data_IF_678316039772
#
_entry.id   IF_678316039772
#
_cell.length_a   1.000
_cell.length_b   1.000
_cell.length_c   1.000
_cell.angle_alpha   90.00
_cell.angle_beta   90.00
_cell.angle_gamma   90.00
#
_symmetry.space_group_name_H-M   'P 1'
#
loop_
_entity.id
_entity.type
_entity.pdbx_description
1 polymer ?
#
# COMPACT_ATOMS: atom_id res chain seq x y z
N UNK A 1 7.11 -0.75 -53.44
CA UNK A 1 5.80 -1.05 -54.15
C UNK A 1 4.96 -2.30 -53.72
N UNK A 2 3.89 -2.51 -52.82
CA UNK A 2 3.22 -1.38 -52.36
C UNK A 2 2.33 -2.06 -51.80
N UNK A 3 1.52 -2.18 -50.21
CA UNK A 3 0.30 -1.65 -49.80
C UNK A 3 -0.62 -3.04 -49.48
N UNK A 4 -0.57 -3.44 -48.22
CA UNK A 4 -1.93 -3.17 -47.17
C UNK A 4 -2.43 -3.43 -48.00
N UNK A 5 -3.65 -4.66 -47.30
CA UNK A 5 -5.31 -3.90 -46.69
C UNK A 5 -6.06 -4.87 -45.56
N UNK A 6 -6.32 -3.97 -44.28
CA UNK A 6 -7.24 -4.72 -43.34
C UNK A 6 -8.59 -4.76 -43.91
N UNK A 7 -8.81 -5.75 -43.14
CA UNK A 7 -10.60 -5.89 -42.50
C UNK A 7 -11.19 -6.58 -41.61
N UNK A 8 -11.07 -5.77 -39.95
CA UNK A 8 -12.34 -5.33 -39.41
C UNK A 8 -13.11 -6.80 -39.11
N UNK A 9 -12.78 -6.73 -37.19
CA UNK A 9 -13.14 -7.92 -36.19
C UNK A 9 -14.56 -6.64 -35.61
N UNK A 10 -15.85 -7.07 -36.32
CA UNK A 10 -16.69 -6.45 -35.43
C UNK A 10 -16.95 -6.38 -33.95
N UNK A 11 -17.08 -5.26 -33.95
CA UNK A 11 -17.26 -4.73 -32.13
C UNK A 11 -19.01 -4.18 -31.85
N UNK A 12 -19.65 -5.64 -32.00
CA UNK A 12 -21.36 -5.42 -31.53
C UNK A 12 -21.48 -6.78 -31.33
N UNK A 13 -21.09 -7.30 -29.98
CA UNK A 13 -22.49 -8.20 -29.22
C UNK A 13 -21.61 -8.22 -28.19
N UNK A 14 -21.93 -7.41 -27.33
CA UNK A 14 -21.97 -7.21 -25.50
C UNK A 14 -22.51 -6.25 -25.21
N UNK A 15 -23.51 -6.35 -25.14
CA UNK A 15 -24.67 -4.87 -24.23
C UNK A 15 -26.13 -5.51 -24.57
N UNK A 16 -26.52 -6.65 -23.46
CA UNK A 16 -28.09 -6.69 -23.06
C UNK A 16 -27.97 -7.81 -22.12
N UNK A 17 -28.10 -7.09 -20.88
CA UNK A 17 -28.30 -7.83 -19.21
C UNK A 17 -28.79 -6.29 -18.84
N UNK A 18 -29.82 -5.80 -18.74
CA UNK A 18 -31.07 -4.85 -18.40
C UNK A 18 -30.34 -4.73 -16.72
N UNK A 19 -30.39 -3.25 -16.50
CA UNK A 19 -30.56 -2.59 -15.51
C UNK A 19 -32.05 -2.75 -14.61
N UNK A 20 -32.55 -3.24 -13.91
CA UNK A 20 -33.73 -3.50 -13.14
C UNK A 20 -33.85 -2.03 -11.95
N UNK A 21 -34.41 -1.12 -12.14
CA UNK A 21 -34.47 0.02 -11.06
C UNK A 21 -35.54 -0.25 -10.28
N UNK A 22 -36.04 -0.66 -8.81
CA UNK A 22 -36.75 -1.03 -7.87
C UNK A 22 -36.82 0.36 -6.70
N UNK A 23 -37.43 1.26 -6.78
CA UNK A 23 -37.16 1.86 -5.54
C UNK A 23 -38.63 0.98 -4.88
N UNK A 24 -38.15 1.41 -3.56
CA UNK A 24 -39.13 0.88 -2.04
C UNK A 24 -38.45 1.33 -0.96
N UNK A 25 -39.32 2.51 -0.42
CA UNK A 25 -38.68 2.71 1.32
C UNK A 25 -39.55 2.17 2.09
N UNK A 26 -38.75 1.70 2.97
CA UNK A 26 -39.41 1.07 3.97
C UNK A 26 -38.11 0.68 5.17
N UNK A 27 -38.41 1.51 6.53
CA UNK A 27 -38.26 1.54 8.07
C UNK A 27 -37.47 -0.09 8.51
N UNK A 28 -36.74 -0.02 9.22
CA UNK A 28 -36.43 -0.92 10.41
C UNK A 28 -34.84 -1.05 10.91
N UNK A 29 -34.42 -1.20 12.18
CA UNK A 29 -33.60 -1.09 13.21
C UNK A 29 -32.86 -2.07 13.16
N UNK A 30 -31.15 -2.76 13.59
CA UNK A 30 -30.35 -3.42 12.86
C UNK A 30 -30.14 -4.36 13.72
N UNK A 31 -30.11 -5.52 13.18
CA UNK A 31 -29.72 -7.28 13.75
C UNK A 31 -28.45 -7.49 13.39
N UNK A 32 -27.41 -7.48 14.47
CA UNK A 32 -26.17 -7.57 14.52
C UNK A 32 -25.55 -8.82 13.40
N UNK A 33 -24.53 -8.76 12.18
CA UNK A 33 -23.66 -9.90 12.20
C UNK A 33 -22.68 -9.21 10.92
N UNK A 34 -21.94 -8.39 11.58
CA UNK A 34 -20.59 -7.54 10.80
C UNK A 34 -19.24 -8.70 10.79
N UNK A 35 -18.45 -9.28 9.61
CA UNK A 35 -17.81 -9.37 9.40
C UNK A 35 -16.22 -7.87 9.72
N UNK A 36 -15.12 -8.69 9.69
CA UNK A 36 -14.58 -6.59 9.96
C UNK A 36 -13.66 -6.41 8.37
N UNK A 37 -15.01 -5.88 7.69
CA UNK A 37 -14.46 -4.63 6.73
C UNK A 37 -14.33 -3.37 6.85
N UNK A 38 -13.14 -3.09 7.57
CA UNK A 38 -12.64 -1.80 7.62
C UNK A 38 -13.35 -0.83 6.66
N UNK A 39 -14.04 0.32 7.51
CA UNK A 39 -14.95 1.48 7.12
C UNK A 39 -16.36 1.40 7.16
N UNK A 40 -16.84 1.40 8.70
CA UNK A 40 -18.34 1.88 8.66
C UNK A 40 -18.36 2.14 10.41
N UNK A 41 -18.48 3.61 10.95
CA UNK A 41 -17.77 4.17 11.95
C UNK A 41 -17.25 4.25 13.00
N UNK A 42 -15.91 4.42 12.30
CA UNK A 42 -14.57 4.62 12.85
C UNK A 42 -14.16 6.00 13.20
N UNK A 43 -13.80 6.09 14.65
CA UNK A 43 -13.79 7.23 15.16
C UNK A 43 -12.84 7.71 14.27
N UNK A 44 -12.36 9.04 14.06
CA UNK A 44 -11.39 9.79 13.47
C UNK A 44 -9.33 9.60 14.12
N UNK A 45 -8.95 8.44 12.74
CA UNK A 45 -7.81 8.62 13.51
C UNK A 45 -6.54 9.40 13.34
N UNK A 46 -5.89 9.21 14.34
CA UNK A 46 -4.74 10.80 14.74
C UNK A 46 -3.34 9.76 14.82
N UNK A 47 -2.24 10.29 13.83
CA UNK A 47 -1.06 9.62 13.86
C UNK A 47 -0.57 10.05 15.97
N UNK A 48 0.52 9.09 16.58
CA UNK A 48 0.89 9.44 17.86
C UNK A 48 2.09 8.11 17.38
N UNK A 49 3.28 8.64 17.65
CA UNK A 49 4.21 7.44 17.92
C UNK A 49 4.35 6.49 19.47
N UNK A 50 3.84 7.30 20.59
CA UNK A 50 3.69 6.82 22.12
C UNK A 50 2.13 6.90 21.73
N UNK A 51 1.87 5.21 22.36
CA UNK A 51 0.38 5.25 22.84
C UNK A 51 0.12 5.40 24.25
N UNK A 52 -0.79 5.74 24.68
CA UNK A 52 -1.08 6.22 25.93
C UNK A 52 -1.90 4.91 26.29
N UNK A 53 -1.42 4.00 27.57
CA UNK A 53 -1.95 3.21 28.56
C UNK A 53 -3.18 3.44 29.30
N UNK A 54 -3.80 2.43 29.12
CA UNK A 54 -5.47 2.34 30.60
C UNK A 54 -4.86 2.11 31.64
N UNK A 55 -3.78 1.31 31.82
CA UNK A 55 -3.54 0.75 33.32
C UNK A 55 -2.89 1.82 34.20
N UNK A 56 -2.37 2.90 33.69
CA UNK A 56 -1.49 3.80 34.86
C UNK A 56 -3.11 4.53 35.60
N UNK A 57 -2.91 4.24 37.14
CA UNK A 57 -3.83 4.42 37.84
C UNK A 57 -3.99 6.12 37.93
N UNK A 58 -2.98 6.96 37.02
CA UNK A 58 -3.54 8.29 36.58
C UNK A 58 -3.37 7.99 34.65
N UNK A 59 -4.13 7.78 34.22
CA UNK A 59 -4.18 7.56 32.84
C UNK A 59 -3.25 8.41 31.90
N UNK A 60 -2.42 7.54 31.39
CA UNK A 60 -1.01 8.11 30.54
C UNK A 60 -2.12 9.25 29.28
N UNK A 61 -1.33 10.61 29.61
CA UNK A 61 -1.42 11.53 28.64
C UNK A 61 -0.97 11.61 27.48
N UNK A 62 -1.28 11.56 26.46
CA UNK A 62 -0.16 12.04 25.00
C UNK A 62 -0.78 13.55 24.60
N UNK A 63 0.00 13.88 24.29
CA UNK A 63 0.25 15.07 23.60
C UNK A 63 0.46 15.20 22.64
N UNK A 64 -0.95 15.73 21.64
CA UNK A 64 -0.90 15.72 20.28
C UNK A 64 -0.56 17.75 19.84
N UNK A 65 0.26 17.71 18.93
CA UNK A 65 0.75 19.07 18.36
C UNK A 65 1.11 19.11 16.89
N UNK A 66 1.47 20.36 16.43
CA UNK A 66 1.58 20.52 14.88
C UNK A 66 0.09 20.12 14.37
N UNK A 67 0.67 19.85 13.15
CA UNK A 67 -0.40 19.02 11.68
C UNK A 67 -1.43 18.44 12.42
N UNK A 68 -1.18 17.42 13.43
CA UNK A 68 -2.25 16.57 14.12
C UNK A 68 -3.23 17.22 14.86
N UNK A 69 -2.81 18.42 15.62
CA UNK A 69 -3.41 19.59 16.04
C UNK A 69 -4.33 19.91 15.40
N UNK A 70 -3.47 20.89 14.54
CA UNK A 70 -4.17 21.71 13.39
C UNK A 70 -5.72 21.16 12.96
N UNK A 71 -5.17 19.52 12.67
CA UNK A 71 -6.25 18.90 11.75
C UNK A 71 -7.28 18.55 12.49
N UNK A 72 -7.28 18.26 14.10
CA UNK A 72 -8.30 18.23 14.93
C UNK A 72 -8.91 19.12 15.23
N UNK A 73 -8.67 19.87 15.76
CA UNK A 73 -9.13 21.32 16.05
C UNK A 73 -9.55 22.39 15.12
N UNK A 74 -9.12 22.53 14.09
CA UNK A 74 -9.59 23.34 12.91
C UNK A 74 -10.07 22.82 11.74
N UNK A 75 -9.91 21.79 11.42
CA UNK A 75 -10.59 21.04 9.91
C UNK A 75 -11.76 20.57 10.85
N UNK A 76 -11.57 18.96 11.60
CA UNK A 76 -12.53 18.36 11.91
C UNK A 76 -13.07 19.13 13.85
N UNK A 77 -12.79 20.05 13.78
CA UNK A 77 -13.45 20.89 14.69
C UNK A 77 -13.66 20.18 15.81
N UNK A 78 -12.79 18.96 16.65
CA UNK A 78 -12.92 18.89 17.48
C UNK A 78 -12.72 19.43 18.86
N UNK A 79 -13.48 19.02 20.13
CA UNK A 79 -13.64 19.51 21.41
C UNK A 79 -13.06 18.54 22.11
N UNK A 80 -13.33 18.78 23.52
CA UNK A 80 -13.06 18.13 25.09
C UNK A 80 -14.28 17.16 24.86
N UNK A 81 -13.90 15.73 25.27
CA UNK A 81 -14.60 14.95 25.30
C UNK A 81 -14.67 14.23 23.84
N UNK A 82 -14.41 14.77 22.91
CA UNK A 82 -14.66 14.03 21.60
C UNK A 82 -13.70 12.32 21.72
N UNK A 83 -14.56 11.52 21.01
CA UNK A 83 -13.93 10.12 21.05
C UNK A 83 -12.68 10.39 19.31
N UNK A 84 -11.94 9.69 19.44
CA UNK A 84 -10.62 9.43 18.39
C UNK A 84 -10.30 8.39 18.08
N UNK A 85 -9.35 7.75 17.65
CA UNK A 85 -8.27 6.51 17.60
C UNK A 85 -7.02 7.28 17.52
N UNK A 86 -6.16 6.44 18.44
CA UNK A 86 -4.57 6.80 17.44
C UNK A 86 -3.84 5.57 17.45
N UNK A 87 -3.17 5.80 16.15
CA UNK A 87 -2.37 5.08 15.68
C UNK A 87 -0.32 4.97 15.80
N UNK A 88 0.10 4.38 15.87
CA UNK A 88 1.52 4.35 15.86
C UNK A 88 2.58 4.24 14.49
N UNK A 89 1.52 3.60 13.53
CA UNK A 89 2.28 3.07 12.20
C UNK A 89 2.99 1.86 12.42
N UNK A 90 3.03 1.26 13.57
CA UNK A 90 3.73 0.24 13.69
C UNK A 90 2.56 -1.28 14.26
N UNK A 91 1.20 -0.70 13.72
CA UNK A 91 0.08 -1.85 13.86
C UNK A 91 -0.47 -1.59 15.34
N UNK A 92 0.00 -0.69 16.06
CA UNK A 92 -0.64 -0.24 17.87
C UNK A 92 -1.75 0.39 17.24
N UNK A 93 -2.81 0.51 17.75
CA UNK A 93 -4.00 1.37 18.05
C UNK A 93 -4.45 1.54 19.19
N UNK A 94 -5.70 2.29 19.25
CA UNK A 94 -6.04 3.04 20.69
C UNK A 94 -7.26 3.64 20.39
N UNK A 95 -8.27 3.46 21.50
CA UNK A 95 -9.54 4.05 21.45
C UNK A 95 -8.93 5.39 22.56
N UNK A 96 -9.43 6.63 21.77
CA UNK A 96 -9.01 7.44 23.26
C UNK A 96 -10.00 8.76 23.11
N UNK A 97 -9.75 9.26 24.01
CA UNK A 97 -10.64 10.90 24.04
C UNK A 97 -9.71 12.00 23.85
N UNK A 98 -9.78 13.16 23.70
CA UNK A 98 -9.58 14.76 23.94
C UNK A 98 -9.95 14.60 25.30
N UNK A 99 -8.87 14.72 26.87
CA UNK A 99 -9.17 15.16 27.80
C UNK A 99 -9.18 16.93 28.33
N UNK A 100 -8.21 17.47 27.12
CA UNK A 100 -8.11 18.83 27.52
C UNK A 100 -7.20 19.42 26.41
N UNK A 101 -7.96 20.82 26.09
CA UNK A 101 -6.95 21.83 25.00
C UNK A 101 -6.52 22.96 25.35
N UNK A 102 -5.33 23.18 24.89
CA UNK A 102 -5.01 24.23 25.25
C UNK A 102 -4.61 25.40 23.70
N UNK A 103 -3.58 26.14 23.86
CA UNK A 103 -3.32 27.39 22.59
C UNK A 103 -2.58 26.40 21.18
N UNK A 104 -1.93 25.30 21.56
CA UNK A 104 -0.60 24.63 20.77
C UNK A 104 -0.49 23.24 21.07
N UNK A 105 -1.97 22.69 21.77
CA UNK A 105 -1.65 21.08 21.91
C UNK A 105 -3.03 20.91 22.17
N UNK A 106 -3.31 19.69 21.81
CA UNK A 106 -4.53 18.53 22.75
C UNK A 106 -4.10 17.63 23.35
N UNK A 107 -4.61 16.84 24.24
CA UNK A 107 -4.02 15.94 25.40
C UNK A 107 -5.35 15.03 25.50
N UNK A 108 -4.34 13.68 25.37
CA UNK A 108 -5.46 12.97 24.74
C UNK A 108 -4.83 11.84 25.85
N UNK A 109 -6.37 10.82 26.20
CA UNK A 109 -6.49 10.22 27.47
C UNK A 109 -6.66 8.82 26.41
N UNK A 110 -6.33 7.40 27.25
CA UNK A 110 -6.71 5.89 26.34
C UNK A 110 -8.29 5.93 27.15
N UNK A 111 -9.02 5.46 26.22
CA UNK A 111 -10.34 4.84 27.01
C UNK A 111 -9.95 3.40 27.30
N UNK A 112 -9.62 2.45 26.34
CA UNK A 112 -9.21 1.29 26.43
C UNK A 112 -7.75 0.88 25.88
N UNK A 113 -7.58 -0.36 26.80
CA UNK A 113 -6.29 -0.73 26.39
C UNK A 113 -5.58 -0.97 24.79
N UNK A 114 -4.66 -0.86 24.57
CA UNK A 114 -4.09 -0.61 23.01
C UNK A 114 -4.29 -1.79 22.72
N UNK A 115 -4.26 -2.30 21.44
CA UNK A 115 -4.51 -3.20 20.41
C UNK A 115 -3.24 -3.41 19.83
N UNK A 116 -2.82 -4.50 19.21
CA UNK A 116 -1.53 -4.62 18.44
C UNK A 116 -2.33 -5.34 17.68
N UNK A 117 -2.56 -5.03 16.43
CA UNK A 117 -2.51 -5.62 14.96
C UNK A 117 -1.88 -5.98 14.36
N UNK A 118 -2.12 -7.00 13.32
CA UNK A 118 -1.20 -7.58 12.44
C UNK A 118 -1.26 -6.93 11.16
N UNK A 119 -0.14 -6.90 10.37
CA UNK A 119 -0.71 -6.56 8.93
C UNK A 119 -1.88 -7.86 8.27
N UNK A 120 -2.62 -6.90 7.31
CA UNK A 120 -3.49 -8.29 7.10
C UNK A 120 -3.29 -8.12 4.96
N UNK A 121 -3.28 -9.63 4.75
CA UNK A 121 -3.39 -9.53 3.24
C UNK A 121 -1.63 -9.99 3.10
N UNK A 122 -1.83 -9.88 1.21
CA UNK A 122 -0.35 -9.96 0.58
C UNK A 122 0.50 -9.17 1.19
N UNK A 123 1.81 -9.41 1.47
CA UNK A 123 3.15 -8.55 1.47
C UNK A 123 3.44 -7.98 0.44
N UNK A 124 3.67 -7.32 -0.04
CA UNK A 124 4.75 -7.03 -1.70
C UNK A 124 5.83 -6.31 -1.58
N UNK A 125 6.94 -6.49 -1.02
CA UNK A 125 8.58 -6.01 -1.18
C UNK A 125 8.96 -5.45 -2.48
N UNK A 126 8.87 -4.41 -2.67
CA UNK A 126 9.25 -2.80 -3.78
C UNK A 126 10.97 -3.28 -3.65
N UNK A 127 11.88 -3.68 -5.10
CA UNK A 127 13.53 -3.62 -5.54
C UNK A 127 12.95 -2.71 -6.58
N UNK A 128 13.45 -1.56 -6.10
CA UNK A 128 13.43 -0.75 -7.37
C UNK A 128 14.70 0.00 -7.27
N UNK A 129 15.25 0.35 -8.56
CA UNK A 129 16.65 1.26 -9.14
C UNK A 129 16.06 2.35 -9.07
N UNK A 130 16.03 3.01 -8.08
CA UNK A 130 15.32 4.81 -8.10
C UNK A 130 16.40 6.30 -7.43
N UNK A 131 17.73 5.36 -7.09
CA UNK A 131 18.75 6.19 -6.83
C UNK A 131 19.43 6.77 -7.31
N UNK A 132 18.88 6.82 -8.90
CA UNK A 132 19.77 8.02 -9.72
C UNK A 132 18.32 9.10 -9.73
N UNK A 133 16.92 9.10 -9.56
CA UNK A 133 16.31 9.80 -10.07
C UNK A 133 16.29 10.90 -9.94
N UNK A 134 16.19 12.21 -10.17
CA UNK A 134 15.68 13.73 -10.25
C UNK A 134 14.21 14.18 -10.09
N UNK A 135 14.24 15.00 -9.51
CA UNK A 135 13.53 16.34 -9.22
C UNK A 135 12.31 15.63 -8.60
N UNK A 136 12.37 14.78 -7.73
CA UNK A 136 11.63 14.64 -6.49
C UNK A 136 10.82 13.36 -6.78
N UNK A 137 11.51 12.82 -7.87
CA UNK A 137 10.48 11.61 -8.51
C UNK A 137 10.81 10.32 -7.59
N UNK A 138 11.78 10.07 -6.58
CA UNK A 138 12.01 8.99 -5.81
C UNK A 138 10.59 9.05 -4.57
N UNK A 139 10.78 10.76 -4.00
CA UNK A 139 9.95 10.87 -3.01
C UNK A 139 8.80 10.73 -3.53
N UNK A 140 8.00 11.21 -5.02
CA UNK A 140 6.98 10.31 -5.26
C UNK A 140 6.48 8.83 -5.90
N UNK A 141 7.39 8.51 -5.67
CA UNK A 141 7.67 7.20 -5.68
C UNK A 141 7.61 6.20 -4.37
N UNK A 142 8.10 6.83 -3.28
CA UNK A 142 7.84 5.98 -1.90
C UNK A 142 6.86 6.62 -1.52
N UNK A 143 6.30 7.93 -1.83
CA UNK A 143 4.91 8.41 -1.41
C UNK A 143 3.71 7.57 -1.86
N UNK A 144 3.69 7.09 -3.35
CA UNK A 144 2.71 6.28 -3.49
C UNK A 144 3.20 4.94 -3.84
N UNK A 145 4.03 4.33 -2.77
CA UNK A 145 4.12 2.83 -2.22
C UNK A 145 3.99 2.71 -1.33
N UNK A 146 4.09 3.92 -0.41
CA UNK A 146 3.28 3.85 1.10
C UNK A 146 1.50 3.49 1.08
N UNK A 147 1.12 4.49 0.33
CA UNK A 147 -0.17 4.91 0.20
C UNK A 147 -0.92 3.47 -0.55
N UNK A 148 0.10 2.84 -1.23
CA UNK A 148 -0.60 1.43 -1.95
C UNK A 148 -0.61 -0.07 -1.22
N UNK A 149 -0.06 0.63 0.18
CA UNK A 149 0.48 -0.79 0.90
C UNK A 149 1.60 -1.38 0.85
N UNK A 150 2.42 -1.14 -0.12
CA UNK A 150 3.61 -2.02 -0.06
C UNK A 150 4.31 -2.13 1.52
N UNK A 151 4.72 -3.21 1.72
CA UNK A 151 5.43 -4.06 3.13
C UNK A 151 6.63 -2.99 3.38
N UNK A 152 7.73 -3.08 2.14
CA UNK A 152 8.66 -2.46 2.28
C UNK A 152 9.26 -1.80 0.27
N UNK A 153 10.30 -1.17 0.91
CA UNK A 153 10.96 -0.54 -0.61
C UNK A 153 12.21 -0.76 -0.24
N UNK A 154 12.99 -1.48 -1.34
CA UNK A 154 14.43 -1.37 -0.88
C UNK A 154 14.80 -0.74 -2.40
N UNK A 155 16.03 0.09 -1.84
CA UNK A 155 17.20 0.73 -3.23
C UNK A 155 17.68 -0.05 -4.26
N UNK A 156 17.32 -0.38 -5.18
CA UNK A 156 18.48 -1.32 -5.88
C UNK A 156 19.65 -0.91 -6.41
N UNK A 157 20.47 -1.47 -5.83
CA UNK A 157 21.79 -0.57 -6.67
C UNK A 157 22.31 -1.65 -8.03
N UNK A 158 22.26 -0.92 -9.14
CA UNK A 158 22.48 -1.36 -10.54
C UNK A 158 23.94 -0.80 -11.36
N UNK A 159 24.27 -1.99 -12.30
CA UNK A 159 24.88 -0.40 -13.16
C UNK A 159 24.57 1.06 -13.50
N UNK A 160 23.28 0.61 -13.78
CA UNK A 160 23.38 2.04 -13.96
C UNK A 160 21.93 3.10 -12.66
N UNK A 161 22.43 2.83 -11.76
CA UNK A 161 21.65 3.35 -10.31
C UNK A 161 23.08 3.06 -9.11
N UNK A 162 23.94 3.54 -9.61
CA UNK A 162 25.12 2.72 -8.34
C UNK A 162 24.77 3.35 -6.88
N UNK A 163 24.41 4.11 -6.82
CA UNK A 163 23.96 4.71 -5.03
C UNK A 163 23.09 5.29 -4.77
N UNK A 164 22.34 5.83 -3.61
CA UNK A 164 21.64 6.29 -3.08
C UNK A 164 22.51 7.03 -1.56
N UNK A 165 21.90 8.40 -1.53
CA UNK A 165 22.91 9.32 -0.60
C UNK A 165 21.95 9.17 0.81
N UNK A 166 22.05 9.31 2.11
CA UNK A 166 22.31 9.00 3.27
C UNK A 166 21.32 10.64 3.38
N UNK A 167 21.41 11.11 3.33
CA UNK A 167 20.56 12.62 3.36
C UNK A 167 19.24 12.52 2.78
N UNK A 168 19.29 11.50 1.18
CA UNK A 168 18.14 11.25 0.86
C UNK A 168 17.27 10.08 1.06
N UNK A 169 17.99 8.79 2.03
CA UNK A 169 17.71 7.78 2.63
C UNK A 169 16.54 8.77 3.70
N UNK A 170 17.27 9.45 4.67
CA UNK A 170 16.07 10.52 5.91
C UNK A 170 15.14 10.92 5.23
N UNK A 171 15.36 11.80 4.26
CA UNK A 171 14.61 12.68 3.18
C UNK A 171 13.32 11.65 3.14
N UNK A 172 13.51 10.23 2.52
CA UNK A 172 12.64 9.62 2.10
C UNK A 172 11.75 8.92 2.98
N UNK A 173 12.85 8.47 4.32
CA UNK A 173 11.86 8.08 5.95
C UNK A 173 10.83 9.36 6.45
N UNK A 174 11.16 10.67 6.08
CA UNK A 174 9.89 11.77 6.41
C UNK A 174 8.74 11.76 5.21
N UNK A 175 9.33 11.02 4.01
CA UNK A 175 8.33 11.14 2.89
C UNK A 175 7.06 9.74 3.35
N UNK A 176 7.63 8.69 3.87
CA UNK A 176 6.93 7.57 3.91
C UNK A 176 6.09 8.31 5.70
N UNK A 177 6.47 8.75 6.54
CA UNK A 177 5.78 9.37 7.64
C UNK A 177 4.94 10.17 6.99
N UNK A 178 5.17 11.45 6.31
CA UNK A 178 3.67 12.24 5.95
C UNK A 178 2.92 11.27 5.23
N UNK A 179 3.33 10.35 4.41
CA UNK A 179 2.23 9.40 3.60
C UNK A 179 1.61 8.55 4.50
N UNK A 180 1.93 8.21 5.62
CA UNK A 180 1.46 7.48 6.64
C UNK A 180 0.49 7.69 7.10
N UNK A 181 0.31 9.17 7.45
CA UNK A 181 -0.44 10.32 8.28
C UNK A 181 -1.24 10.41 7.26
N UNK A 182 -1.37 10.45 6.00
CA UNK A 182 -2.58 10.86 5.52
C UNK A 182 -3.10 9.91 4.93
N UNK A 183 -2.54 8.57 4.32
CA UNK A 183 -3.68 7.29 3.94
C UNK A 183 -3.91 6.88 5.41
N UNK A 184 -3.52 7.39 6.47
CA UNK A 184 -4.14 6.61 8.12
C UNK A 184 -3.72 5.20 7.77
N UNK A 185 -2.68 4.75 7.27
CA UNK A 185 -2.15 3.25 7.58
C UNK A 185 -1.59 2.60 8.87
N UNK A 186 -2.31 1.93 9.66
CA UNK A 186 -1.67 1.07 10.60
C UNK A 186 -0.63 0.65 10.77
N UNK A 187 0.10 0.20 9.79
CA UNK A 187 1.22 -0.45 9.24
C UNK A 187 2.11 0.56 7.82
N UNK A 188 3.32 1.38 8.82
CA UNK A 188 4.31 1.88 7.98
C UNK A 188 4.94 1.27 7.09
N UNK A 189 5.39 1.83 5.86
CA UNK A 189 6.09 0.85 5.15
C UNK A 189 7.35 0.97 5.72
N UNK A 190 8.08 0.05 5.44
CA UNK A 190 9.58 0.02 5.72
C UNK A 190 10.50 0.59 4.54
N UNK A 191 11.68 1.50 4.93
CA UNK A 191 12.37 1.34 3.80
C UNK A 191 14.05 1.25 4.05
N UNK A 192 14.05 -0.40 3.49
CA UNK A 192 15.48 -1.17 3.90
C UNK A 192 16.54 -0.02 3.20
N UNK A 193 17.63 -0.72 3.68
CA UNK A 193 19.12 -0.35 2.91
C UNK A 193 19.26 -0.30 1.78
N UNK A 194 19.82 0.34 1.10
CA UNK A 194 20.73 -0.09 -0.05
C UNK A 194 21.03 -1.41 -0.61
N UNK A 195 20.54 -1.86 -1.46
CA UNK A 195 21.23 -3.50 -1.37
C UNK A 195 21.59 -3.68 -3.22
N UNK A 196 22.51 -4.51 -3.20
CA UNK A 196 23.36 -4.35 -4.97
C UNK A 196 22.49 -6.07 -5.14
N UNK A 197 22.39 -5.74 -6.68
CA UNK A 197 21.91 -6.90 -7.20
C UNK A 197 22.04 -8.15 -7.12
N UNK A 198 23.57 -8.33 -6.87
CA UNK A 198 24.01 -9.43 -6.29
C UNK A 198 23.49 -9.99 -5.06
N UNK A 199 23.26 -9.41 -4.00
CA UNK A 199 23.02 -9.71 -2.74
C UNK A 199 21.84 -10.08 -2.21
N UNK A 200 20.78 -9.19 -3.69
CA UNK A 200 19.07 -9.68 -4.01
C UNK A 200 19.08 -10.61 -4.36
N UNK A 201 20.34 -11.37 -5.35
CA UNK A 201 19.46 -12.77 -6.22
C UNK A 201 19.19 -13.69 -5.13
N UNK A 202 19.70 -13.94 -3.73
CA UNK A 202 18.87 -15.53 -2.95
C UNK A 202 17.58 -14.72 -2.13
N UNK A 203 17.08 -13.64 -3.22
CA UNK A 203 15.80 -13.39 -1.96
C UNK A 203 15.16 -13.62 -2.72
N UNK A 204 15.47 -13.60 -4.36
CA UNK A 204 14.55 -14.33 -5.38
C UNK A 204 14.15 -15.36 -5.74
N UNK A 205 15.87 -15.93 -5.39
CA UNK A 205 15.39 -17.66 -5.83
C UNK A 205 14.43 -18.06 -4.80
N UNK A 206 14.58 -17.35 -3.39
CA UNK A 206 13.84 -18.11 -2.44
C UNK A 206 12.07 -16.98 -2.20
N UNK A 207 11.78 -16.40 -3.13
CA UNK A 207 10.51 -16.03 -2.98
C UNK A 207 9.44 -16.80 -3.87
N UNK A 208 8.33 -16.96 -3.34
CA UNK A 208 7.19 -17.57 -3.79
C UNK A 208 6.70 -16.89 -5.02
N UNK A 209 7.23 -15.77 -4.93
CA UNK A 209 6.67 -15.13 -6.37
C UNK A 209 7.46 -13.59 -6.75
N UNK A 210 8.19 -13.52 -7.89
CA UNK A 210 9.02 -12.48 -7.87
C UNK A 210 8.81 -12.18 -9.22
N UNK A 211 7.65 -10.80 -9.23
CA UNK A 211 8.05 -10.66 -10.75
C UNK A 211 8.67 -8.77 -11.01
N UNK A 212 9.15 -8.97 -12.34
CA UNK A 212 10.47 -8.49 -12.80
C UNK A 212 9.85 -7.60 -13.99
N UNK A 213 9.87 -6.12 -13.61
CA UNK A 213 9.11 -5.32 -14.74
C UNK A 213 10.47 -4.97 -16.04
N UNK A 214 9.69 -5.59 -17.37
CA UNK A 214 10.65 -5.13 -18.37
C UNK A 214 10.00 -5.02 -19.71
N UNK A 215 10.79 -4.22 -19.93
CA UNK A 215 10.10 -3.78 -21.97
C UNK A 215 10.18 -5.18 -22.33
N UNK A 216 8.67 -5.06 -23.85
CA UNK A 216 8.33 -6.52 -24.53
C UNK A 216 8.01 -7.18 -23.90
N UNK A 217 7.84 -7.84 -22.45
CA UNK A 217 7.55 -8.98 -21.51
C UNK A 217 6.39 -9.07 -22.00
N UNK A 218 5.35 -10.28 -21.33
CA UNK A 218 4.45 -11.03 -21.50
C UNK A 218 3.51 -10.17 -20.81
N UNK A 219 2.04 -9.57 -21.16
CA UNK A 219 1.33 -8.67 -20.27
C UNK A 219 1.61 -9.51 -18.55
N UNK A 220 1.47 -8.65 -17.78
CA UNK A 220 1.00 -8.99 -16.14
C UNK A 220 0.19 -9.41 -16.21
N UNK A 221 -0.75 -9.14 -16.72
CA UNK A 221 -2.55 -10.25 -16.54
C UNK A 221 -2.39 -11.54 -17.29
N UNK A 222 -1.39 -11.90 -18.01
CA UNK A 222 -1.40 -13.29 -18.00
C UNK A 222 -0.34 -14.21 -17.34
N UNK A 223 0.10 -13.43 -16.72
CA UNK A 223 1.22 -14.13 -15.59
C UNK A 223 0.75 -13.91 -14.28
N UNK A 224 -0.32 -13.23 -13.88
CA UNK A 224 -1.26 -13.16 -12.72
C UNK A 224 -2.46 -14.76 -13.03
N UNK A 225 -2.96 -14.83 -14.24
CA UNK A 225 -4.29 -16.21 -14.52
C UNK A 225 -3.23 -17.17 -14.11
N UNK A 226 -1.92 -17.93 -14.25
CA UNK A 226 -1.45 -18.36 -14.19
C UNK A 226 -0.75 -18.65 -12.27
N UNK A 227 -0.98 -18.05 -12.07
CA UNK A 227 -0.32 -17.73 -10.47
C UNK A 227 -1.48 -17.87 -8.83
N UNK A 228 -1.30 -18.17 -7.79
CA UNK A 228 -2.03 -17.74 -7.14
C UNK A 228 -1.46 -16.42 -6.38
N UNK A 229 -1.82 -15.77 -5.23
CA UNK A 229 -1.37 -14.33 -4.47
C UNK A 229 -0.80 -15.50 -3.23
N UNK A 230 0.54 -14.92 -3.37
CA UNK A 230 1.24 -15.32 -2.07
C UNK A 230 0.87 -14.34 -1.17
N UNK A 231 1.15 -14.99 0.41
CA UNK A 231 1.40 -14.41 1.44
C UNK A 231 2.44 -13.38 1.48
N UNK A 232 3.35 -13.54 1.00
CA UNK A 232 4.59 -12.48 0.40
C UNK A 232 5.17 -12.83 -0.77
N UNK A 233 5.38 -11.73 -1.43
CA UNK A 233 5.88 -11.55 -2.28
C UNK A 233 6.85 -10.44 -2.96
N UNK A 234 7.79 -10.29 -4.10
CA UNK A 234 8.73 -9.50 -4.53
C UNK A 234 8.34 -8.73 -6.18
N UNK A 235 8.42 -7.79 -5.98
CA UNK A 235 8.31 -6.60 -7.32
C UNK A 235 9.96 -6.16 -7.70
N UNK A 236 10.09 -5.90 -8.92
CA UNK A 236 11.73 -5.52 -9.01
C UNK A 236 11.34 -4.79 -10.15
N UNK A 237 11.84 -3.51 -10.26
CA UNK A 237 11.55 -2.33 -11.32
C UNK A 237 12.98 -1.72 -11.30
N UNK A 238 13.53 -2.01 -12.76
CA UNK A 238 14.99 -1.34 -13.18
C UNK A 238 14.94 0.50 -12.96
N UNK A 239 16.28 0.54 -13.45
CA UNK A 239 16.68 2.33 -13.77
C UNK A 239 16.22 2.63 -15.17
N UNK A 240 16.17 3.91 -14.94
CA UNK A 240 15.44 4.41 -16.56
C UNK A 240 16.55 3.91 -17.83
N UNK A 241 17.85 3.78 -17.27
CA UNK A 241 18.25 2.99 -18.81
C UNK A 241 18.15 1.29 -18.85
N UNK A 242 16.79 0.92 -17.92
CA UNK A 242 16.66 -0.55 -17.67
C UNK A 242 17.96 -1.55 -17.33
N UNK A 243 17.80 -2.70 -17.46
CA UNK A 243 19.06 -3.66 -16.82
C UNK A 243 19.58 -4.06 -17.71
N UNK A 244 20.61 -4.35 -17.83
CA UNK A 244 22.02 -4.95 -18.65
C UNK A 244 20.93 -6.22 -19.21
N UNK A 245 22.05 -6.86 -20.05
CA UNK A 245 21.47 -8.06 -20.21
C UNK A 245 21.87 -9.14 -19.39
N UNK A 246 23.25 -8.99 -18.88
CA UNK A 246 23.79 -9.95 -17.68
C UNK A 246 23.20 -9.35 -16.76
N UNK A 247 22.12 -8.39 -15.80
CA UNK A 247 21.54 -8.23 -14.97
C UNK A 247 20.34 -8.97 -15.55
N UNK A 248 19.43 -8.92 -16.43
CA UNK A 248 18.65 -9.18 -16.74
C UNK A 248 18.19 -10.70 -16.44
N UNK A 249 19.61 -11.50 -17.14
CA UNK A 249 19.80 -12.84 -16.58
C UNK A 249 19.82 -13.30 -15.89
N UNK A 250 20.73 -12.94 -14.72
CA UNK A 250 21.13 -12.78 -13.17
C UNK A 250 19.43 -13.13 -12.47
N UNK A 251 18.60 -12.18 -13.07
CA UNK A 251 17.65 -12.20 -12.33
C UNK A 251 16.47 -13.35 -12.67
N UNK A 252 16.43 -13.35 -13.74
CA UNK A 252 15.75 -14.37 -14.59
C UNK A 252 15.98 -15.78 -14.02
N UNK A 253 17.60 -15.98 -13.90
CA UNK A 253 17.98 -17.44 -13.69
C UNK A 253 18.02 -17.53 -12.19
N UNK A 254 18.01 -16.73 -11.45
CA UNK A 254 17.25 -16.55 -9.93
C UNK A 254 15.80 -16.90 -9.69
N UNK A 255 15.09 -16.94 -11.26
CA UNK A 255 13.64 -16.90 -10.90
C UNK A 255 12.42 -16.43 -11.12
N UNK A 256 13.31 -14.62 -11.45
CA UNK A 256 12.50 -13.45 -11.44
C UNK A 256 11.41 -13.86 -12.51
N UNK A 257 10.10 -14.04 -12.83
CA UNK A 257 9.37 -13.84 -13.92
C UNK A 257 9.03 -12.69 -14.92
N UNK A 258 9.49 -12.38 -15.55
CA UNK A 258 9.29 -11.29 -16.83
C UNK A 258 7.85 -10.49 -17.03
N UNK A 259 7.57 -9.64 -16.42
CA UNK A 259 6.26 -8.91 -16.98
C UNK A 259 6.48 -7.53 -17.77
N UNK A 260 5.43 -7.71 -18.45
CA UNK A 260 5.16 -6.43 -19.56
C UNK A 260 3.76 -5.53 -19.01
N UNK A 261 4.04 -4.34 -18.60
CA UNK A 261 2.92 -3.13 -18.00
C UNK A 261 2.13 -2.35 -19.56
N UNK A 262 2.06 -2.61 -20.20
CA UNK A 262 1.87 -2.23 -21.37
C UNK A 262 2.36 -1.69 -22.66
N UNK A 263 2.07 -1.34 -23.41
CA UNK A 263 2.84 -0.68 -24.81
C UNK A 263 3.79 0.45 -24.77
N UNK A 264 3.35 1.38 -23.65
CA UNK A 264 3.97 2.21 -23.11
C UNK A 264 5.39 2.49 -22.80
N UNK A 265 5.89 2.59 -22.73
CA UNK A 265 7.94 3.11 -21.84
C UNK A 265 7.34 4.00 -20.93
N UNK A 266 7.06 3.45 -19.82
CA UNK A 266 6.81 3.73 -18.32
C UNK A 266 8.28 4.34 -17.57
N UNK A 267 8.38 5.29 -16.94
CA UNK A 267 8.70 5.76 -16.46
C UNK A 267 9.06 4.91 -14.85
N UNK A 268 10.67 4.79 -13.88
CA UNK A 268 10.57 4.07 -12.91
C UNK A 268 10.02 4.27 -11.86
N UNK A 269 9.22 5.09 -11.90
CA UNK A 269 8.38 5.53 -10.45
C UNK A 269 7.13 4.88 -11.30
N UNK A 270 6.56 5.44 -12.48
CA UNK A 270 5.35 4.93 -13.19
C UNK A 270 5.11 3.69 -13.14
N UNK A 271 6.44 2.78 -13.25
CA UNK A 271 6.53 1.10 -13.52
C UNK A 271 6.28 0.44 -12.19
N UNK A 272 6.54 0.82 -11.14
CA UNK A 272 6.80 0.55 -9.87
C UNK A 272 5.30 0.76 -9.24
N UNK A 273 5.04 1.83 -9.41
CA UNK A 273 3.30 2.25 -8.64
C UNK A 273 2.24 1.43 -9.88
N UNK A 274 2.85 1.44 -11.12
CA UNK A 274 1.38 0.32 -11.33
C UNK A 274 1.75 -0.90 -11.41
N UNK A 275 2.97 -1.58 -11.73
CA UNK A 275 3.03 -2.98 -10.73
C UNK A 275 2.42 -3.14 -9.29
N UNK A 276 3.32 -2.68 -8.18
CA UNK A 276 2.38 -2.37 -7.29
C UNK A 276 0.58 -2.64 -7.18
N UNK A 277 0.25 -1.43 -7.82
CA UNK A 277 -1.25 -1.03 -7.51
C UNK A 277 -2.05 -2.54 -8.18
N UNK A 278 -1.31 -3.17 -9.19
CA UNK A 278 -2.38 -4.02 -10.24
C UNK A 278 -1.86 -6.01 -9.27
N UNK A 279 -0.87 -5.84 -8.29
CA UNK A 279 -0.66 -6.76 -7.61
C UNK A 279 -1.20 -6.45 -6.12
N UNK A 280 -1.64 -5.47 -5.64
CA UNK A 280 -2.52 -4.97 -4.30
C UNK A 280 -3.76 -5.53 -5.07
N UNK A 281 -4.56 -4.94 -5.95
CA UNK A 281 -5.72 -4.94 -6.41
C UNK A 281 -5.95 -6.75 -6.75
N UNK A 282 -5.35 -7.40 -7.02
CA UNK A 282 -5.28 -8.78 -7.66
C UNK A 282 -5.21 -9.72 -5.90
N UNK A 283 -3.97 -9.73 -5.34
CA UNK A 283 -4.33 -9.79 -3.77
C UNK A 283 -5.41 -9.83 -3.31
N UNK A 284 -5.93 -8.42 -3.28
CA UNK A 284 -7.55 -8.47 -2.53
C UNK A 284 -8.46 -9.03 -3.28
N UNK A 285 -8.33 -9.35 -4.40
CA UNK A 285 -9.61 -9.95 -5.12
C UNK A 285 -9.77 -11.26 -4.67
N UNK A 286 -8.64 -12.24 -4.51
CA UNK A 286 -8.51 -13.22 -4.13
C UNK A 286 -8.79 -13.87 -2.71
N UNK A 287 -8.50 -12.63 -1.73
CA UNK A 287 -8.58 -12.85 0.02
C UNK A 287 -10.59 -12.67 0.41
N UNK A 288 -11.36 -11.93 -0.76
CA UNK A 288 -12.48 -11.95 -0.93
C UNK A 288 -12.75 -13.80 -1.70
N UNK A 289 -12.52 -14.57 -2.32
CA UNK A 289 -12.77 -15.73 -2.54
C UNK A 289 -12.76 -16.81 -1.69
N UNK A 290 -11.77 -16.60 -1.08
CA UNK A 290 -11.56 -17.19 0.41
C UNK A 290 -11.99 -17.26 1.35
N UNK A 291 -12.50 -16.44 1.98
CA UNK A 291 -14.29 -16.09 2.28
C UNK A 291 -14.80 -16.79 2.47
N UNK A 292 -15.11 -18.32 2.99
CA UNK A 292 -16.47 -18.98 2.67
C UNK A 292 -17.69 -18.26 2.75
N UNK A 293 -17.99 -17.64 2.08
CA UNK A 293 -19.54 -17.39 1.67
C UNK A 293 -20.66 -18.12 2.65
N UNK A 294 -21.03 -17.36 3.93
CA UNK A 294 -21.93 -18.03 4.57
C UNK A 294 -22.95 -18.44 4.16
N UNK A 295 -22.86 -19.30 3.92
CA UNK A 295 -23.90 -20.20 3.53
C UNK A 295 -25.33 -20.26 4.21
N UNK A 296 -26.80 -19.01 3.94
CA UNK A 296 -27.56 -19.20 4.38
C UNK A 296 -27.98 -20.73 4.33
N UNK A 297 -28.14 -21.40 5.62
CA UNK A 297 -28.99 -22.15 5.91
C UNK A 297 -29.85 -21.71 6.91
N UNK A 298 -31.29 -21.19 6.11
CA UNK A 298 -32.37 -21.31 7.04
C UNK A 298 -33.73 -22.05 6.96
N UNK A 299 -33.99 -22.91 7.67
CA UNK A 299 -34.82 -23.51 7.33
C UNK A 299 -36.05 -22.96 7.30
#
# INVERSE_FOLDING_TARGET
MGALARSRYNFNTLMSRSFCLCSSICTGAPSSKSSPSQSCGALPPFYSPILPSSKAIQGEVVRLEGDEFWHMTRVLRLGVDSRLELFNGTGGLVEACIHSIDKTGSYIIALNESKMLHPQGAQWHVFSAFGSLKGGRADWLIEKCTELGASSVTPLLTERSLNITNNRVERLHRVILAAVKQCQRLHGMTLKPPMKLHDFLPMVSQSNLSFLAAAKSPPLVNMLSLSSPPDEGVLIVGPEGDFTEEELKLLTDAGAILVGLGSCRLRVETATIALLSALMLWSDAREQETLPLARDHEP
#
